data_IF_577549921706
#
_entry.id   IF_577549921706
#
_cell.length_a   1.000
_cell.length_b   1.000
_cell.length_c   1.000
_cell.angle_alpha   90.00
_cell.angle_beta   90.00
_cell.angle_gamma   90.00
#
_symmetry.space_group_name_H-M   'P 1'
#
loop_
_entity.id
_entity.type
_entity.pdbx_description
1 polymer ?
#
# COMPACT_ATOMS: atom_id res chain seq x y z
N UNK A 1 12.73 46.10 27.08
CA UNK A 1 14.21 45.58 27.04
C UNK A 1 12.78 44.16 27.59
N UNK A 2 13.32 43.18 26.98
CA UNK A 2 13.63 41.66 27.06
C UNK A 2 12.21 41.16 28.40
N UNK A 3 11.26 40.33 27.74
CA UNK A 3 11.03 39.07 27.58
C UNK A 3 10.11 38.08 27.20
N UNK A 4 10.36 36.97 26.73
CA UNK A 4 10.16 35.83 26.56
C UNK A 4 8.14 35.59 26.30
N UNK A 5 8.35 35.28 24.50
CA UNK A 5 7.75 34.14 24.43
C UNK A 5 6.85 33.21 24.77
N UNK A 6 5.36 33.36 25.18
CA UNK A 6 4.13 32.69 25.97
C UNK A 6 3.87 31.99 24.47
N UNK A 7 4.47 30.33 24.92
CA UNK A 7 3.82 29.13 24.00
C UNK A 7 2.41 28.91 23.94
N UNK A 8 2.01 29.31 23.01
CA UNK A 8 0.19 28.78 22.70
C UNK A 8 0.80 28.11 21.18
N UNK A 9 0.75 26.84 21.49
CA UNK A 9 1.10 25.85 20.69
C UNK A 9 0.57 24.32 20.92
N UNK A 10 -0.78 24.62 20.52
CA UNK A 10 -2.12 23.46 21.09
C UNK A 10 -1.32 21.49 20.71
N UNK A 11 -1.92 21.02 22.24
CA UNK A 11 -1.98 19.87 22.59
C UNK A 11 -2.38 19.22 21.22
N UNK A 12 -1.69 18.34 20.43
CA UNK A 12 -1.92 17.13 19.44
C UNK A 12 -1.94 16.18 20.48
N UNK A 13 -1.74 15.82 21.51
CA UNK A 13 -1.61 14.25 22.23
C UNK A 13 -3.15 13.53 22.18
N UNK A 14 -4.06 13.32 20.99
CA UNK A 14 -5.68 13.07 21.22
C UNK A 14 -5.50 12.20 19.89
N UNK A 15 -4.63 12.24 18.76
CA UNK A 15 -4.67 11.46 17.65
C UNK A 15 -4.32 10.13 17.81
N UNK A 16 -4.12 9.28 18.48
CA UNK A 16 -3.35 7.53 19.09
C UNK A 16 -4.78 6.90 19.11
N UNK A 17 -5.92 7.60 17.94
CA UNK A 17 -7.44 6.75 17.57
C UNK A 17 -7.81 5.88 16.62
N UNK A 18 -7.68 4.91 17.71
CA UNK A 18 -7.25 3.29 16.60
C UNK A 18 -6.11 3.09 15.93
N UNK A 19 -5.25 2.46 16.83
CA UNK A 19 -4.58 1.47 16.00
C UNK A 19 -5.31 0.36 16.02
N UNK A 20 -5.98 0.64 15.04
CA UNK A 20 -7.12 -0.70 14.37
C UNK A 20 -6.30 -2.04 14.15
N UNK A 21 -6.46 -3.28 15.05
CA UNK A 21 -5.67 -4.45 14.66
C UNK A 21 -5.32 -4.13 13.01
N UNK A 22 -4.34 -3.71 12.39
CA UNK A 22 -3.93 -4.45 10.91
C UNK A 22 -3.96 -5.62 10.26
N UNK A 23 -5.37 -6.23 9.85
CA UNK A 23 -5.52 -7.23 9.57
C UNK A 23 -5.56 -7.39 8.50
N UNK A 24 -4.64 -7.10 7.41
CA UNK A 24 -4.29 -7.27 6.03
C UNK A 24 -3.12 -7.70 5.45
N UNK A 25 -2.68 -9.29 5.75
CA UNK A 25 -1.38 -9.57 4.79
C UNK A 25 -2.02 -9.19 3.16
N UNK A 26 -1.71 -8.27 3.13
CA UNK A 26 -1.38 -7.89 1.88
C UNK A 26 -0.93 -9.44 0.85
N UNK A 27 -2.05 -9.92 -0.34
CA UNK A 27 -0.96 -10.73 -1.24
C UNK A 27 -0.58 -10.81 -1.91
N UNK A 28 0.21 -11.11 -2.09
CA UNK A 28 1.14 -11.02 -3.40
C UNK A 28 0.45 -11.74 -4.60
N UNK A 29 0.35 -11.12 -5.62
CA UNK A 29 -0.16 -11.63 -6.76
C UNK A 29 1.01 -11.99 -7.78
N UNK A 30 0.50 -13.27 -8.19
CA UNK A 30 1.14 -14.37 -8.98
C UNK A 30 0.57 -14.60 -10.48
N UNK A 31 1.49 -15.34 -11.16
CA UNK A 31 0.49 -15.32 -12.70
C UNK A 31 -0.19 -16.86 -12.30
N UNK A 32 -0.28 -17.75 -13.23
CA UNK A 32 -0.90 -19.36 -13.12
C UNK A 32 0.27 -20.06 -13.12
N UNK A 33 2.05 -19.57 -13.04
CA UNK A 33 2.91 -20.39 -12.64
C UNK A 33 3.02 -20.15 -11.05
N UNK A 34 2.65 -19.26 -10.32
CA UNK A 34 2.81 -18.95 -8.65
C UNK A 34 4.26 -17.78 -9.06
N UNK A 35 4.44 -17.57 -10.41
CA UNK A 35 5.63 -15.87 -10.70
C UNK A 35 4.49 -15.08 -10.53
N UNK A 36 5.52 -14.28 -9.15
CA UNK A 36 4.90 -12.67 -8.78
C UNK A 36 5.20 -12.13 -10.00
N UNK A 37 4.32 -11.08 -10.02
CA UNK A 37 3.97 -10.20 -10.89
C UNK A 37 5.31 -8.88 -10.86
N UNK A 38 6.16 -8.48 -11.19
CA UNK A 38 7.30 -7.68 -11.22
C UNK A 38 7.64 -6.48 -12.54
N UNK A 39 7.84 -5.50 -11.41
CA UNK A 39 8.51 -4.39 -12.32
C UNK A 39 9.74 -4.04 -12.28
N UNK A 40 11.19 -3.14 -13.25
CA UNK A 40 11.80 -2.59 -12.68
C UNK A 40 11.39 -1.66 -12.01
N UNK A 41 10.32 -0.81 -12.38
CA UNK A 41 9.90 0.54 -11.72
C UNK A 41 9.19 0.49 -11.18
N UNK A 42 8.39 1.60 -9.99
CA UNK A 42 7.08 1.71 -9.40
C UNK A 42 5.96 2.24 -10.83
N UNK A 43 6.99 3.42 -11.35
CA UNK A 43 6.17 3.89 -12.63
C UNK A 43 5.68 2.88 -13.14
N UNK A 44 6.06 1.60 -14.08
CA UNK A 44 6.21 0.42 -15.11
C UNK A 44 5.03 0.00 -14.45
N UNK A 45 5.04 -0.40 -12.67
CA UNK A 45 3.92 -1.11 -12.20
C UNK A 45 2.26 -0.44 -12.02
N UNK A 46 2.51 0.54 -11.81
CA UNK A 46 1.56 1.62 -11.31
C UNK A 46 0.60 1.74 -13.08
N UNK A 47 1.40 1.90 -14.47
CA UNK A 47 0.90 1.90 -15.85
C UNK A 47 0.22 0.47 -16.31
N UNK A 48 1.10 -0.23 -15.69
CA UNK A 48 0.41 -1.84 -16.05
C UNK A 48 -0.42 -2.57 -15.09
N UNK A 49 -0.42 -2.63 -13.78
CA UNK A 49 -1.04 -3.52 -13.18
C UNK A 49 -2.62 -2.95 -13.21
N UNK A 50 -3.32 -1.77 -13.81
CA UNK A 50 -4.56 -2.31 -13.96
C UNK A 50 -5.11 -3.34 -14.88
N UNK A 51 -3.68 -3.23 -16.29
CA UNK A 51 -4.05 -3.98 -17.22
C UNK A 51 -3.91 -5.83 -16.49
N UNK A 52 -3.42 -5.94 -15.87
CA UNK A 52 -2.96 -7.22 -15.36
C UNK A 52 -3.94 -7.86 -14.39
N UNK A 53 -4.51 -6.69 -13.53
CA UNK A 53 -5.46 -6.88 -12.42
C UNK A 53 -7.02 -7.48 -13.36
N UNK A 54 -6.55 -6.77 -14.45
CA UNK A 54 -8.16 -7.55 -15.31
C UNK A 54 -7.80 -8.66 -15.89
N UNK A 55 -7.09 -9.69 -15.70
CA UNK A 55 -6.61 -10.86 -16.33
C UNK A 55 -8.01 -11.51 -15.66
N UNK A 56 -8.52 -12.30 -16.40
CA UNK A 56 -9.63 -13.48 -16.01
C UNK A 56 -9.21 -14.33 -14.66
N UNK A 57 -8.30 -14.81 -14.95
CA UNK A 57 -7.30 -15.51 -13.98
C UNK A 57 -7.05 -15.02 -12.38
N UNK A 58 -7.22 -14.01 -12.36
CA UNK A 58 -6.86 -13.00 -10.65
C UNK A 58 -7.64 -13.54 -10.22
N UNK A 59 -7.16 -13.50 -9.08
CA UNK A 59 -7.99 -14.15 -7.58
C UNK A 59 -8.58 -12.81 -7.19
N UNK A 60 -10.31 -12.30 -7.18
CA UNK A 60 -10.72 -11.18 -6.92
C UNK A 60 -11.23 -11.49 -5.80
N UNK A 61 -10.71 -11.94 -4.44
CA UNK A 61 -11.35 -12.22 -2.93
C UNK A 61 -10.76 -10.90 -2.40
N UNK A 62 -9.57 -10.27 -3.25
CA UNK A 62 -9.37 -9.16 -2.30
C UNK A 62 -9.69 -7.39 -3.73
N UNK A 63 -10.56 -7.44 -3.48
CA UNK A 63 -10.65 -6.07 -4.75
C UNK A 63 -10.27 -4.77 -4.85
N UNK A 64 -8.80 -4.30 -4.09
CA UNK A 64 -8.25 -3.33 -4.11
C UNK A 64 -6.57 -3.93 -4.60
N UNK A 65 -5.72 -3.55 -5.68
CA UNK A 65 -4.60 -3.49 -6.05
C UNK A 65 -3.42 -2.47 -5.62
N UNK A 66 -2.40 -2.68 -5.40
CA UNK A 66 -1.00 -1.62 -5.42
C UNK A 66 -0.17 -2.22 -5.69
N UNK A 67 0.56 -1.22 -5.75
CA UNK A 67 2.47 -1.71 -6.74
C UNK A 67 3.27 -1.13 -5.18
N UNK A 68 3.75 -2.20 -4.66
CA UNK A 68 4.78 -1.66 -3.59
C UNK A 68 6.28 -3.01 -3.65
N UNK A 69 7.29 -2.49 -3.25
CA UNK A 69 8.77 -2.53 -3.53
C UNK A 69 9.12 -4.17 -2.85
N UNK A 70 9.70 -4.80 -3.36
CA UNK A 70 10.39 -6.00 -2.86
C UNK A 70 11.73 -6.01 -3.35
N UNK A 71 12.20 -7.67 -3.20
CA UNK A 71 13.49 -7.80 -3.46
C UNK A 71 14.64 -7.32 -4.71
N UNK A 72 14.07 -7.13 -5.91
CA UNK A 72 14.32 -6.32 -6.67
C UNK A 72 14.01 -5.21 -8.06
N UNK A 73 12.84 -4.76 -7.41
CA UNK A 73 11.53 -3.87 -8.10
C UNK A 73 10.61 -4.15 -7.15
N UNK A 74 9.46 -3.84 -8.06
CA UNK A 74 8.06 -3.60 -7.69
C UNK A 74 7.26 -4.68 -7.92
N UNK A 75 6.41 -4.71 -7.12
CA UNK A 75 5.37 -6.48 -7.14
C UNK A 75 3.49 -5.45 -6.94
N UNK A 76 2.85 -6.35 -7.65
CA UNK A 76 1.60 -6.45 -7.45
C UNK A 76 0.89 -7.08 -6.34
N UNK A 77 0.13 -6.09 -5.34
CA UNK A 77 -0.49 -6.80 -4.05
C UNK A 77 -1.82 -5.96 -4.01
N UNK A 78 -2.66 -7.40 -3.60
CA UNK A 78 -3.88 -7.10 -3.31
C UNK A 78 -4.54 -7.24 -1.70
N UNK A 79 -5.23 -6.24 -1.22
CA UNK A 79 -5.90 -6.78 -0.16
C UNK A 79 -7.43 -6.02 0.14
N UNK A 80 -8.20 -6.39 0.89
CA UNK A 80 -9.43 -6.20 0.90
C UNK A 80 -9.83 -4.91 1.82
N UNK A 81 -8.81 -4.06 2.50
CA UNK A 81 -8.64 -2.87 2.68
C UNK A 81 -8.57 -1.90 1.53
N UNK A 82 -9.39 -0.36 1.85
CA UNK A 82 -9.36 0.33 0.97
C UNK A 82 -8.59 1.30 1.65
#
# INVERSE_FOLDING_TARGET
>A
MKKAIAAAGLAFAGLMGAAGTAHAVDYLETDANGQPWFWPTEAECQSDAPIVWNDPNFDRAYPYWFCAPGDGGWYLFSTDAQ
#
